data_IF_444637791759
#
_entry.id   IF_444637791759
#
_cell.length_a   1.000
_cell.length_b   1.000
_cell.length_c   1.000
_cell.angle_alpha   90.00
_cell.angle_beta   90.00
_cell.angle_gamma   90.00
#
_symmetry.space_group_name_H-M   'P 1'
#
loop_
_entity.id
_entity.type
_entity.pdbx_description
1 polymer ?
#
# COMPACT_ATOMS: atom_id res chain seq x y z
N UNK A 1 -9.10 -61.87 -25.56
CA UNK A 1 -8.16 -62.52 -25.84
C UNK A 1 -6.43 -61.23 -25.07
N UNK A 2 -5.98 -62.02 -24.41
CA UNK A 2 -5.09 -61.60 -23.62
C UNK A 2 -3.67 -61.59 -24.71
N UNK A 3 -3.00 -60.62 -24.78
CA UNK A 3 -1.80 -60.11 -24.76
C UNK A 3 -0.92 -59.71 -23.82
N UNK A 4 -0.07 -60.46 -23.08
CA UNK A 4 0.75 -60.26 -22.03
C UNK A 4 2.10 -59.44 -22.41
N UNK A 5 2.77 -58.63 -22.27
CA UNK A 5 4.87 -58.90 -22.05
C UNK A 5 4.59 -57.51 -21.51
N UNK A 6 5.68 -57.69 -20.52
CA UNK A 6 6.67 -58.61 -19.86
C UNK A 6 7.07 -57.46 -18.85
N UNK A 7 7.97 -58.06 -17.46
CA UNK A 7 8.26 -57.42 -16.61
C UNK A 7 9.62 -57.47 -16.77
N UNK A 8 10.66 -56.22 -16.70
CA UNK A 8 11.60 -56.10 -15.95
C UNK A 8 12.09 -55.26 -15.02
N UNK A 9 12.67 -55.29 -13.95
CA UNK A 9 13.17 -54.63 -12.95
C UNK A 9 14.05 -55.55 -12.22
N UNK A 10 15.35 -55.42 -11.10
CA UNK A 10 15.69 -53.95 -10.90
C UNK A 10 17.28 -54.36 -11.27
N UNK A 11 18.18 -53.23 -10.36
CA UNK A 11 18.14 -52.41 -9.38
C UNK A 11 19.03 -51.03 -9.43
N UNK A 12 18.89 -50.30 -8.24
CA UNK A 12 19.40 -49.23 -7.30
C UNK A 12 20.82 -48.85 -7.69
N UNK A 13 21.38 -47.99 -7.28
CA UNK A 13 22.04 -47.25 -7.19
C UNK A 13 22.50 -45.64 -8.10
N UNK A 14 22.72 -44.78 -7.44
CA UNK A 14 22.69 -43.74 -6.87
C UNK A 14 24.40 -43.70 -7.04
N UNK A 15 24.87 -42.41 -7.03
CA UNK A 15 26.20 -41.69 -7.09
C UNK A 15 26.55 -41.08 -7.86
N UNK A 16 26.61 -39.44 -7.72
CA UNK A 16 27.15 -38.29 -8.50
C UNK A 16 28.92 -38.56 -7.79
N UNK A 17 29.83 -38.06 -9.17
CA UNK A 17 31.03 -38.17 -8.68
C UNK A 17 31.33 -37.13 -7.88
N UNK A 18 32.04 -37.02 -6.72
CA UNK A 18 32.47 -36.28 -6.33
C UNK A 18 34.07 -35.89 -6.62
N UNK A 19 34.39 -34.43 -6.49
CA UNK A 19 35.73 -34.43 -6.42
C UNK A 19 36.34 -33.62 -5.20
N UNK A 20 36.99 -34.50 -4.75
CA UNK A 20 38.10 -34.13 -3.37
C UNK A 20 39.32 -33.28 -4.15
N UNK A 21 39.43 -32.02 -3.19
CA UNK A 21 40.18 -32.54 -1.86
C UNK A 21 40.72 -30.86 -1.26
N UNK A 22 41.04 -31.02 -0.45
CA UNK A 22 41.64 -32.11 1.22
C UNK A 22 41.53 -30.99 2.34
N UNK A 23 41.51 -31.84 3.59
CA UNK A 23 41.42 -31.72 4.89
C UNK A 23 42.58 -31.97 5.08
N UNK A 24 43.40 -30.57 5.67
CA UNK A 24 44.39 -30.94 6.84
C UNK A 24 44.34 -30.41 8.17
N UNK A 25 43.73 -31.32 9.10
CA UNK A 25 44.97 -31.41 10.65
C UNK A 25 44.28 -29.97 11.30
N UNK A 26 43.99 -30.20 12.40
CA UNK A 26 43.94 -29.44 13.47
C UNK A 26 45.65 -29.63 14.59
N UNK A 27 45.75 -28.65 15.17
CA UNK A 27 46.92 -28.49 16.18
C UNK A 27 47.54 -27.38 16.03
N UNK A 28 47.61 -26.32 17.25
CA UNK A 28 48.21 -25.26 17.41
C UNK A 28 47.80 -24.07 17.24
N UNK A 29 46.85 -23.31 18.44
CA UNK A 29 47.84 -21.89 18.42
C UNK A 29 46.74 -21.50 20.07
N UNK A 30 47.16 -21.55 20.71
CA UNK A 30 46.85 -20.76 22.25
C UNK A 30 47.80 -19.43 22.19
N UNK A 31 47.08 -18.39 22.88
CA UNK A 31 47.69 -17.55 22.84
C UNK A 31 48.53 -16.72 22.27
N UNK A 32 47.38 -15.14 22.13
CA UNK A 32 47.68 -14.15 22.24
C UNK A 32 46.83 -13.01 21.92
N UNK A 33 46.64 -11.86 22.40
CA UNK A 33 45.64 -11.19 21.60
C UNK A 33 44.42 -10.86 23.31
N UNK A 34 44.75 -10.61 24.59
CA UNK A 34 44.64 -9.06 25.05
C UNK A 34 45.56 -8.15 25.13
N UNK A 35 44.96 -7.38 24.10
CA UNK A 35 45.49 -5.85 24.42
C UNK A 35 44.06 -5.26 23.78
N UNK A 36 43.36 -4.75 24.30
CA UNK A 36 42.43 -3.47 24.28
C UNK A 36 42.35 -2.71 23.10
N UNK A 37 41.30 -2.93 22.06
CA UNK A 37 41.58 -2.11 20.61
C UNK A 37 40.02 -1.68 20.97
N UNK A 38 39.52 -0.36 21.08
CA UNK A 38 38.32 0.24 20.95
C UNK A 38 37.84 0.61 19.72
N UNK A 39 36.96 -0.12 19.38
CA UNK A 39 36.08 -0.09 17.87
C UNK A 39 35.32 1.22 17.88
N UNK A 40 35.68 2.08 17.13
CA UNK A 40 35.40 3.46 16.84
C UNK A 40 33.83 2.95 16.60
N UNK A 41 32.56 3.29 17.32
CA UNK A 41 31.28 3.25 16.52
C UNK A 41 30.96 4.35 15.52
N UNK A 42 31.24 3.93 13.95
CA UNK A 42 31.09 4.91 12.86
C UNK A 42 29.58 4.48 12.70
N UNK A 43 28.66 4.54 13.26
CA UNK A 43 27.34 4.90 13.03
C UNK A 43 27.32 6.80 12.23
N UNK A 44 27.18 6.17 10.60
CA UNK A 44 27.48 7.04 9.81
C UNK A 44 26.03 8.52 10.13
N UNK A 45 26.41 9.61 10.40
CA UNK A 45 25.37 10.44 10.69
C UNK A 45 24.39 10.67 10.17
N UNK A 46 22.81 10.51 10.64
CA UNK A 46 21.65 10.68 9.92
C UNK A 46 21.71 11.89 8.84
N UNK A 47 21.06 11.63 7.60
CA UNK A 47 20.80 12.57 6.64
C UNK A 47 20.24 13.41 7.31
N UNK A 48 20.82 15.19 7.27
CA UNK A 48 20.19 16.24 7.45
C UNK A 48 18.40 16.01 7.14
N UNK A 49 17.92 16.52 8.67
CA UNK A 49 16.49 16.38 7.94
C UNK A 49 15.54 17.24 6.96
N UNK A 50 15.26 17.01 6.04
CA UNK A 50 14.69 17.53 4.87
C UNK A 50 14.15 19.12 5.33
N UNK A 51 14.44 20.14 4.49
CA UNK A 51 13.65 21.42 4.91
C UNK A 51 12.28 21.14 5.08
N UNK A 52 11.57 21.69 6.03
CA UNK A 52 10.49 22.11 6.29
C UNK A 52 9.66 22.76 4.63
N UNK A 53 8.56 21.58 4.03
CA UNK A 53 7.86 21.98 3.22
C UNK A 53 7.15 23.56 3.22
N UNK A 54 7.83 24.55 1.87
CA UNK A 54 7.31 25.96 1.75
C UNK A 54 5.79 25.56 2.45
N UNK A 55 5.23 27.14 2.90
CA UNK A 55 3.74 27.38 3.45
C UNK A 55 2.78 27.36 1.99
N UNK A 56 1.96 26.33 2.36
CA UNK A 56 0.87 26.38 1.24
C UNK A 56 0.51 27.75 0.88
N UNK A 57 -0.03 28.02 -0.26
CA UNK A 57 -0.37 29.11 -0.67
C UNK A 57 -2.14 29.00 -0.37
N UNK A 58 -2.48 30.03 0.29
CA UNK A 58 -3.96 30.12 0.52
C UNK A 58 -4.94 29.49 -0.89
N UNK A 59 -5.88 28.76 -0.64
CA UNK A 59 -7.29 28.65 -1.11
C UNK A 59 -7.57 29.16 -2.32
N UNK A 60 -7.64 29.03 -3.49
CA UNK A 60 -8.00 30.19 -4.80
C UNK A 60 -9.31 30.34 -4.60
N UNK A 61 -10.45 29.65 -3.24
CA UNK A 61 -11.91 29.72 -3.46
C UNK A 61 -12.16 29.23 -2.26
N UNK A 62 -13.56 28.82 -1.87
CA UNK A 62 -14.17 28.22 -0.66
C UNK A 62 -14.13 27.38 -1.06
N UNK A 63 -14.17 26.16 -0.62
CA UNK A 63 -14.33 24.81 -0.54
C UNK A 63 -15.93 24.80 -0.02
N UNK A 64 -16.33 23.55 -0.92
CA UNK A 64 -17.68 23.35 -0.50
C UNK A 64 -17.99 22.16 1.27
N UNK A 65 -19.05 22.82 1.62
CA UNK A 65 -19.07 22.73 2.53
C UNK A 65 -19.90 21.51 3.22
N UNK A 66 -20.80 20.35 1.73
CA UNK A 66 -21.61 19.49 2.24
C UNK A 66 -21.04 18.24 1.51
N UNK A 67 -21.12 17.12 1.56
CA UNK A 67 -21.39 15.66 1.00
C UNK A 67 -21.97 15.71 0.07
N UNK A 68 -21.62 15.52 -1.59
CA UNK A 68 -22.15 15.14 -2.73
C UNK A 68 -21.88 13.68 -3.35
N UNK A 69 -22.45 13.52 -3.27
CA UNK A 69 -22.53 11.91 -4.30
C UNK A 69 -23.07 11.55 -5.64
N UNK A 70 -22.24 11.32 -6.74
CA UNK A 70 -22.38 11.91 -8.03
C UNK A 70 -23.05 10.72 -8.41
N UNK A 71 -24.87 10.57 -8.86
CA UNK A 71 -24.91 9.06 -9.12
C UNK A 71 -25.58 8.32 -7.93
N UNK A 72 -25.74 8.86 -6.84
CA UNK A 72 -26.13 8.69 -5.85
C UNK A 72 -25.79 6.61 -5.00
N UNK A 73 -26.80 6.53 -4.29
CA UNK A 73 -26.06 5.03 -3.42
C UNK A 73 -26.14 4.29 -4.34
N UNK A 74 -24.78 3.39 -4.33
CA UNK A 74 -24.65 2.06 -5.31
C UNK A 74 -24.58 0.92 -4.08
N UNK A 75 -25.35 0.19 -4.46
CA UNK A 75 -25.58 -1.43 -3.76
C UNK A 75 -23.62 -2.02 -4.48
N UNK A 76 -23.15 -2.43 -3.03
CA UNK A 76 -21.60 -2.63 -3.53
C UNK A 76 -21.65 -4.20 -3.83
N UNK A 77 -21.65 -4.93 -4.55
CA UNK A 77 -22.27 -6.58 -4.59
C UNK A 77 -20.65 -7.01 -4.87
N UNK A 78 -19.68 -6.65 -3.94
CA UNK A 78 -18.25 -7.35 -4.04
C UNK A 78 -17.45 -8.02 -3.15
N UNK A 79 -17.30 -9.30 -3.63
CA UNK A 79 -16.60 -10.10 -2.58
C UNK A 79 -15.16 -9.56 -2.47
N UNK A 80 -14.20 -10.29 -1.32
CA UNK A 80 -12.84 -10.49 -1.02
C UNK A 80 -12.29 -11.43 -1.45
N UNK A 81 -11.21 -10.90 -2.64
CA UNK A 81 -10.67 -12.08 -3.78
C UNK A 81 -9.31 -12.07 -2.67
N UNK A 82 -8.53 -13.11 -2.63
CA UNK A 82 -6.58 -13.16 -2.77
C UNK A 82 -6.13 -12.13 -3.13
N UNK A 83 -4.71 -11.83 -2.15
CA UNK A 83 -3.70 -11.27 -2.71
C UNK A 83 -3.45 -11.32 -4.01
N UNK A 84 -3.45 -10.27 -5.29
CA UNK A 84 -3.21 -10.45 -6.57
C UNK A 84 -1.93 -9.58 -6.97
N UNK A 85 -1.32 -10.36 -7.18
CA UNK A 85 -0.09 -9.36 -7.59
C UNK A 85 -0.17 -8.18 -9.19
N UNK A 86 -1.17 -8.27 -9.97
CA UNK A 86 -2.01 -7.81 -10.92
C UNK A 86 -1.80 -6.47 -10.33
N UNK A 87 -2.97 -6.22 -8.76
CA UNK A 87 -3.20 -4.64 -8.40
C UNK A 87 -2.03 -3.74 -8.36
N UNK A 88 -0.49 -4.21 -8.16
CA UNK A 88 0.51 -3.38 -8.27
C UNK A 88 0.70 -2.97 -9.28
N UNK A 89 0.34 -3.92 -10.70
CA UNK A 89 0.60 -3.78 -11.88
C UNK A 89 -0.47 -2.48 -12.05
N UNK A 90 -1.73 -2.27 -11.94
CA UNK A 90 -3.01 -1.98 -12.31
C UNK A 90 -2.21 -0.77 -11.65
N UNK A 91 -1.92 -0.41 -10.35
CA UNK A 91 -1.83 0.86 -9.91
C UNK A 91 -0.59 1.42 -10.24
N UNK A 92 0.24 0.67 -10.74
CA UNK A 92 1.34 1.47 -11.81
C UNK A 92 1.10 2.50 -13.27
N UNK A 93 0.12 1.24 -13.90
CA UNK A 93 -0.47 1.45 -15.04
C UNK A 93 -1.39 3.21 -14.47
N UNK A 94 -2.23 3.47 -13.68
CA UNK A 94 -3.29 3.95 -13.31
C UNK A 94 -1.81 5.22 -12.88
N UNK A 95 -1.14 4.99 -11.80
CA UNK A 95 -0.03 6.39 -11.70
C UNK A 95 0.79 7.15 -12.53
N UNK A 96 0.98 6.09 -13.47
CA UNK A 96 1.44 6.75 -15.26
C UNK A 96 0.66 7.60 -15.70
N UNK A 97 -0.97 7.36 -15.92
CA UNK A 97 -1.86 7.97 -16.49
C UNK A 97 -2.10 9.13 -15.85
N UNK A 98 -2.36 8.79 -14.47
CA UNK A 98 -2.85 10.25 -13.79
C UNK A 98 -1.34 11.28 -14.03
N UNK A 99 -0.26 10.58 -13.60
CA UNK A 99 0.93 11.97 -14.11
C UNK A 99 0.97 12.76 -15.12
N UNK A 100 1.10 11.45 -16.20
CA UNK A 100 0.95 12.15 -17.86
C UNK A 100 -0.64 13.32 -17.91
N UNK A 101 -1.48 12.77 -17.74
CA UNK A 101 -3.02 13.71 -17.50
C UNK A 101 -2.53 15.10 -16.66
N UNK A 102 -2.35 14.87 -15.50
CA UNK A 102 -1.68 16.28 -14.74
C UNK A 102 -0.96 17.17 -15.24
N UNK A 103 0.60 16.20 -15.98
CA UNK A 103 1.41 17.04 -16.60
C UNK A 103 0.75 17.93 -17.81
N UNK A 104 0.08 17.39 -18.02
CA UNK A 104 -0.14 17.70 -20.07
C UNK A 104 -1.36 19.32 -20.00
N UNK A 105 -2.18 19.20 -19.08
CA UNK A 105 -3.22 19.97 -18.72
C UNK A 105 -2.71 20.67 -17.94
N UNK A 106 -2.48 20.59 -16.51
CA UNK A 106 -2.01 21.27 -15.48
C UNK A 106 -0.87 22.20 -15.31
N UNK A 107 -0.92 23.61 -14.79
CA UNK A 107 -0.04 24.33 -14.27
C UNK A 107 1.13 23.39 -13.56
N UNK A 108 0.22 22.39 -12.55
CA UNK A 108 1.13 21.61 -11.65
C UNK A 108 2.41 21.14 -12.07
N UNK A 109 3.36 21.59 -11.50
CA UNK A 109 4.96 20.73 -11.78
C UNK A 109 4.83 19.28 -11.30
N UNK A 110 5.04 18.41 -12.49
CA UNK A 110 4.80 17.03 -12.10
C UNK A 110 5.61 16.64 -11.27
N UNK A 111 6.77 17.62 -9.95
CA UNK A 111 7.02 16.97 -8.58
C UNK A 111 6.38 16.93 -7.72
N UNK A 112 5.51 18.07 -7.78
CA UNK A 112 4.57 19.13 -7.01
C UNK A 112 3.17 17.67 -6.57
N UNK A 113 3.03 16.79 -7.37
CA UNK A 113 1.59 15.56 -7.19
C UNK A 113 2.48 14.69 -6.56
N UNK A 114 2.20 14.08 -5.20
CA UNK A 114 2.46 13.08 -4.45
C UNK A 114 1.45 11.80 -5.12
N UNK A 115 1.65 11.06 -5.49
CA UNK A 115 0.72 9.58 -6.18
C UNK A 115 1.17 8.28 -5.32
N UNK A 116 0.51 7.75 -4.32
CA UNK A 116 0.61 6.65 -3.32
C UNK A 116 -0.83 5.60 -3.80
N UNK A 117 -0.33 4.10 -4.19
CA UNK A 117 -1.07 2.93 -3.73
C UNK A 117 -1.08 3.07 -2.03
N UNK A 118 -2.73 3.13 -1.92
CA UNK A 118 -3.32 3.03 -1.02
C UNK A 118 -4.83 1.35 -0.73
N UNK A 119 -4.94 1.89 0.52
CA UNK A 119 -6.43 0.85 0.63
C UNK A 119 -5.25 -0.47 0.85
N UNK A 120 -6.43 -1.98 0.50
CA UNK A 120 -5.96 -3.28 1.10
C UNK A 120 -5.31 -3.60 0.20
N UNK A 121 -5.53 -3.11 -1.41
CA UNK A 121 -4.60 -3.85 -2.54
C UNK A 121 -3.39 -3.36 -2.60
N UNK A 122 -2.87 -2.65 -1.87
CA UNK A 122 -1.58 -2.32 -1.45
C UNK A 122 -0.73 -3.04 -0.62
N UNK A 123 -1.25 -3.98 -0.24
CA UNK A 123 -0.56 -4.77 0.82
C UNK A 123 -0.38 -6.36 0.47
N UNK A 124 0.37 -6.00 -0.05
CA UNK A 124 1.11 -8.09 -0.29
C UNK A 124 -0.02 -8.96 0.61
N UNK A 125 -0.08 -9.73 0.24
CA UNK A 125 -0.65 -11.39 1.16
C UNK A 125 -1.94 -10.70 2.14
N UNK A 126 -2.44 -9.95 1.64
CA UNK A 126 -3.68 -9.22 2.16
C UNK A 126 -5.04 -9.62 1.42
N UNK A 127 -6.00 -10.40 1.60
CA UNK A 127 -7.44 -10.66 1.16
C UNK A 127 -8.00 -9.06 0.48
N UNK A 128 -8.70 -8.98 -0.54
CA UNK A 128 -9.50 -7.14 -0.68
C UNK A 128 -10.45 -7.39 -1.86
N UNK A 129 -11.23 -6.16 -1.73
CA UNK A 129 -12.55 -6.20 -2.79
C UNK A 129 -11.12 -6.01 -3.83
N UNK A 130 -11.16 -6.24 -4.95
CA UNK A 130 -10.47 -6.17 -6.44
C UNK A 130 -10.76 -4.75 -6.70
N UNK A 131 -10.12 -3.39 -5.86
CA UNK A 131 -10.26 -2.13 -6.35
C UNK A 131 -9.20 -1.85 -5.40
N UNK A 132 -8.56 -1.08 -6.39
CA UNK A 132 -7.33 -0.33 -6.43
C UNK A 132 -7.39 1.37 -6.09
N UNK A 133 -6.94 1.40 -4.82
CA UNK A 133 -7.12 2.64 -4.00
C UNK A 133 -5.60 3.29 -4.32
N UNK A 134 -6.06 4.78 -4.81
CA UNK A 134 -4.99 5.48 -4.88
C UNK A 134 -5.23 7.10 -4.45
N UNK A 135 -3.64 7.60 -3.71
CA UNK A 135 -4.41 9.31 -3.30
C UNK A 135 -3.57 9.56 -4.13
N UNK A 136 -3.78 11.09 -4.37
CA UNK A 136 -3.37 11.96 -5.07
C UNK A 136 -3.48 13.25 -4.41
N UNK A 137 -2.21 13.79 -3.79
CA UNK A 137 -1.83 14.98 -3.16
C UNK A 137 -1.63 16.41 -4.42
N UNK A 138 -2.69 17.38 -4.27
CA UNK A 138 -2.87 18.44 -5.30
C UNK A 138 -2.30 19.83 -4.17
N UNK A 139 -2.11 21.12 -4.80
CA UNK A 139 -1.54 22.31 -3.99
C UNK A 139 -2.73 22.60 -2.98
N UNK A 140 -3.84 22.77 -4.20
CA UNK A 140 -5.26 23.46 -3.74
C UNK A 140 -6.51 22.34 -3.85
N UNK A 141 -6.92 22.16 -3.19
CA UNK A 141 -8.30 21.44 -3.58
C UNK A 141 -9.01 21.99 -4.17
N UNK A 142 -9.09 23.17 -3.78
CA UNK A 142 -10.54 24.21 -4.18
C UNK A 142 -10.73 24.36 -5.76
N UNK A 143 -8.85 24.19 -6.38
CA UNK A 143 -8.58 24.26 -7.57
C UNK A 143 -8.93 23.59 -8.81
N UNK A 144 -10.30 22.44 -8.70
CA UNK A 144 -10.85 21.49 -9.32
C UNK A 144 -10.45 21.72 -11.11
N UNK A 145 -10.45 23.09 -11.67
CA UNK A 145 -10.00 23.63 -13.13
C UNK A 145 -8.20 22.85 -13.44
N UNK A 146 -7.96 22.70 -11.95
CA UNK A 146 -5.97 22.59 -12.33
C UNK A 146 -5.74 21.01 -11.95
N UNK A 147 -6.86 20.24 -11.99
CA UNK A 147 -6.79 18.65 -11.87
C UNK A 147 -7.97 17.78 -11.95
N UNK A 148 -9.15 18.18 -11.68
CA UNK A 148 -9.70 16.97 -12.04
C UNK A 148 -10.64 17.51 -13.71
N UNK A 149 -10.42 18.35 -14.62
CA UNK A 149 -10.75 18.40 -15.57
C UNK A 149 -9.45 17.08 -16.38
N UNK A 150 -8.44 17.05 -16.18
CA UNK A 150 -7.22 16.58 -16.61
C UNK A 150 -7.73 14.60 -16.48
N UNK A 151 -8.39 14.73 -15.03
CA UNK A 151 -8.91 13.30 -14.75
C UNK A 151 -10.00 12.59 -15.64
N UNK A 152 -11.02 13.70 -15.61
CA UNK A 152 -11.94 13.36 -16.00
C UNK A 152 -11.65 12.89 -17.74
N UNK A 153 -10.89 14.07 -18.54
CA UNK A 153 -10.79 14.02 -19.56
C UNK A 153 -9.51 12.83 -19.92
N UNK A 154 -8.96 12.52 -18.66
CA UNK A 154 -8.22 10.46 -18.71
C UNK A 154 -9.09 9.57 -18.68
N UNK A 155 -10.73 9.69 -18.42
CA UNK A 155 -11.25 8.68 -18.29
C UNK A 155 -11.73 8.43 -17.02
N UNK A 156 -11.59 9.28 -15.87
CA UNK A 156 -12.28 8.77 -14.68
C UNK A 156 -13.49 9.27 -14.60
N UNK A 157 -14.59 9.38 -13.98
CA UNK A 157 -15.54 10.17 -13.37
C UNK A 157 -15.48 10.68 -11.75
N UNK A 158 -15.97 11.54 -11.82
CA UNK A 158 -16.28 11.97 -10.44
C UNK A 158 -17.21 11.65 -9.42
N UNK A 159 -17.00 11.07 -8.31
CA UNK A 159 -17.99 10.37 -7.54
C UNK A 159 -18.16 10.69 -6.34
N UNK A 160 -17.35 11.35 -5.60
CA UNK A 160 -17.53 12.37 -4.31
C UNK A 160 -17.13 13.73 -4.48
N UNK A 161 -17.65 14.47 -4.00
CA UNK A 161 -16.72 15.90 -3.38
C UNK A 161 -17.49 16.06 -2.24
N UNK A 162 -16.67 16.52 -1.75
CA UNK A 162 -17.20 16.31 0.16
C UNK A 162 -15.45 17.74 0.65
N UNK A 163 -16.23 18.13 1.73
CA UNK A 163 -14.60 19.24 2.59
C UNK A 163 -13.57 18.59 2.25
N UNK A 164 -12.54 19.18 1.67
CA UNK A 164 -10.56 18.69 1.66
C UNK A 164 -11.04 17.51 0.58
N UNK A 165 -11.85 16.88 0.13
CA UNK A 165 -11.60 15.37 -0.28
C UNK A 165 -12.55 15.43 -1.26
N UNK A 166 -12.20 14.71 -2.87
CA UNK A 166 -12.31 14.68 -3.90
C UNK A 166 -11.99 12.78 -4.23
N UNK A 167 -13.38 12.40 -4.57
CA UNK A 167 -13.32 10.90 -5.43
C UNK A 167 -13.38 11.06 -6.71
N UNK A 168 -12.34 10.43 -7.80
CA UNK A 168 -12.30 10.02 -9.06
C UNK A 168 -12.09 8.49 -8.95
N UNK A 169 -13.37 8.00 -9.90
CA UNK A 169 -12.91 6.60 -10.15
C UNK A 169 -13.29 6.14 -11.14
N UNK A 170 -12.60 5.03 -12.23
CA UNK A 170 -12.88 4.23 -13.61
C UNK A 170 -14.38 4.18 -13.61
N UNK A 171 -15.13 3.80 -15.03
CA UNK A 171 -16.17 3.66 -15.34
C UNK A 171 -16.87 1.97 -14.89
N UNK A 172 -15.32 1.10 -14.85
CA UNK A 172 -15.53 -0.07 -14.23
C UNK A 172 -15.22 -0.33 -12.56
N UNK A 173 -15.51 0.60 -12.38
CA UNK A 173 -15.38 0.88 -10.53
C UNK A 173 -14.04 -0.26 -9.62
N UNK A 174 -13.18 -0.37 -10.76
CA UNK A 174 -11.98 -1.09 -10.18
C UNK A 174 -10.98 0.11 -9.23
N UNK A 175 -11.15 1.00 -9.60
CA UNK A 175 -9.76 1.66 -9.21
C UNK A 175 -10.69 3.08 -8.94
N UNK A 176 -10.00 3.33 -7.71
CA UNK A 176 -10.73 4.22 -7.15
C UNK A 176 -9.21 5.58 -6.76
N UNK A 177 -9.66 6.96 -6.93
CA UNK A 177 -8.69 8.10 -6.53
C UNK A 177 -8.93 9.10 -5.98
N UNK A 178 -8.28 9.32 -4.58
CA UNK A 178 -8.76 10.31 -3.79
C UNK A 178 -7.75 11.34 -3.50
N UNK A 179 -8.66 12.44 -3.89
CA UNK A 179 -7.40 13.44 -4.01
C UNK A 179 -7.67 13.93 -2.96
N UNK A 180 -6.39 14.69 -2.41
CA UNK A 180 -6.63 15.75 -1.41
C UNK A 180 -5.58 16.91 -1.25
N UNK A 181 -5.50 18.00 -0.68
CA UNK A 181 -4.49 18.97 -0.99
C UNK A 181 -3.20 18.08 0.07
N UNK A 182 -2.33 19.06 -0.39
CA UNK A 182 -0.93 18.45 -0.36
C UNK A 182 -0.69 18.51 1.54
N UNK A 183 0.04 18.29 1.91
CA UNK A 183 0.05 18.71 3.51
C UNK A 183 -0.86 17.84 4.14
N UNK A 184 -2.34 17.29 3.68
CA UNK A 184 -3.35 16.88 4.81
C UNK A 184 -2.86 15.58 5.52
N UNK A 185 -3.00 15.78 6.64
CA UNK A 185 -2.45 14.59 7.40
C UNK A 185 -3.56 13.02 7.23
N UNK A 186 -4.48 12.90 6.36
CA UNK A 186 -4.91 11.31 5.78
C UNK A 186 -4.15 10.79 4.98
N UNK A 187 -3.35 11.65 4.37
CA UNK A 187 -2.46 10.93 3.69
C UNK A 187 -1.50 9.95 4.68
N UNK A 188 -0.91 11.22 5.13
CA UNK A 188 0.43 10.52 6.32
C UNK A 188 -0.83 8.96 7.11
N UNK A 189 -2.09 9.13 7.81
CA UNK A 189 -2.43 8.13 8.03
C UNK A 189 -3.04 6.93 7.12
N UNK A 190 -3.11 7.13 5.65
CA UNK A 190 -3.18 6.25 5.01
C UNK A 190 -1.79 5.09 4.31
N UNK A 191 -0.78 6.10 4.49
CA UNK A 191 0.41 5.47 4.18
C UNK A 191 0.95 4.54 5.75
N UNK A 192 1.08 5.23 6.78
CA UNK A 192 0.98 4.57 8.11
C UNK A 192 0.34 3.21 8.83
N UNK A 193 -0.96 3.10 7.66
CA UNK A 193 -1.77 1.85 7.95
C UNK A 193 -1.45 1.01 7.27
N UNK A 194 -0.83 1.36 5.81
CA UNK A 194 -0.93 0.57 4.56
C UNK A 194 0.89 -0.46 5.13
N UNK A 195 1.77 0.63 5.59
CA UNK A 195 3.51 0.27 5.80
C UNK A 195 3.75 -0.78 7.30
N UNK A 196 2.47 0.04 7.83
CA UNK A 196 1.93 -1.38 9.27
C UNK A 196 1.73 -2.61 8.80
N UNK A 197 0.69 -2.89 7.68
CA UNK A 197 0.17 -3.81 7.61
C UNK A 197 1.36 -5.27 6.08
N UNK A 198 1.56 -4.45 5.78
CA UNK A 198 2.98 -4.98 5.24
C UNK A 198 3.94 -5.44 5.88
N UNK A 199 4.53 -5.06 6.97
CA UNK A 199 5.43 -5.10 7.83
C UNK A 199 5.10 -5.69 9.48
N UNK A 200 3.51 -5.81 9.05
CA UNK A 200 3.16 -6.88 10.76
C UNK A 200 2.17 -7.67 10.21
N UNK A 201 2.54 -9.15 10.15
CA UNK A 201 1.65 -10.04 9.83
C UNK A 201 0.30 -10.24 11.00
N UNK A 202 0.34 -10.35 12.10
CA UNK A 202 -0.09 -10.55 13.02
C UNK A 202 -1.78 -9.58 13.00
N UNK A 203 -1.56 -8.29 13.00
CA UNK A 203 -2.59 -7.37 12.15
C UNK A 203 -2.52 -7.32 10.91
N UNK A 204 -1.99 -7.84 10.22
CA UNK A 204 -2.75 -7.68 8.79
C UNK A 204 -3.79 -9.19 9.00
N UNK A 205 -3.81 -10.46 9.55
CA UNK A 205 -4.65 -10.76 9.88
C UNK A 205 -5.54 -11.18 10.31
N UNK A 206 -5.50 -9.99 11.71
CA UNK A 206 -6.52 -9.66 12.38
C UNK A 206 -7.87 -8.84 11.21
N UNK A 207 -6.89 -7.77 10.29
CA UNK A 207 -8.04 -6.78 9.36
C UNK A 207 -8.39 -7.48 8.51
N UNK A 208 -7.47 -8.85 8.05
CA UNK A 208 -8.51 -9.67 7.13
C UNK A 208 -9.71 -10.68 7.44
N UNK A 209 -9.51 -10.88 8.91
CA UNK A 209 -10.24 -11.34 9.74
C UNK A 209 -11.58 -11.27 10.11
N UNK A 210 -11.49 -9.68 10.17
CA UNK A 210 -12.57 -8.81 10.38
C UNK A 210 -13.11 -8.03 8.87
N UNK A 211 -12.39 -8.19 8.13
CA UNK A 211 -13.00 -7.90 6.55
C UNK A 211 -14.03 -9.08 6.68
N UNK A 212 -13.83 -10.67 6.76
CA UNK A 212 -14.20 -11.29 6.26
C UNK A 212 -15.49 -11.53 7.32
N UNK A 213 -15.44 -11.27 8.60
CA UNK A 213 -16.31 -11.27 9.86
C UNK A 213 -17.40 -10.73 9.37
N UNK A 214 -17.19 -9.30 9.23
CA UNK A 214 -18.02 -8.33 8.08
C UNK A 214 -18.84 -8.72 7.31
N UNK A 215 -18.21 -9.22 6.26
CA UNK A 215 -19.05 -9.61 4.77
C UNK A 215 -20.11 -11.10 5.08
N UNK A 216 -19.67 -11.48 6.08
CA UNK A 216 -20.33 -13.25 6.23
C UNK A 216 -21.67 -12.67 7.63
N UNK A 217 -22.09 -11.43 7.48
CA UNK A 217 -23.09 -11.23 8.65
C UNK A 217 -24.36 -10.21 8.17
N UNK A 218 -25.73 -10.85 7.87
CA UNK A 218 -26.29 -9.84 7.60
C UNK A 218 -26.05 -8.64 8.50
N UNK A 219 -26.05 -7.26 7.46
CA UNK A 219 -26.11 -5.98 8.93
C UNK A 219 -27.64 -5.32 8.47
N UNK A 220 -28.32 -5.03 9.74
CA UNK A 220 -29.76 -4.29 9.28
C UNK A 220 -29.43 -2.89 9.77
N UNK A 221 -28.37 -2.58 9.50
CA UNK A 221 -27.62 -1.03 9.62
C UNK A 221 -26.25 -1.03 9.14
N UNK A 222 -25.84 -0.44 7.94
CA UNK A 222 -24.69 0.33 7.26
C UNK A 222 -24.13 0.87 8.44
N UNK A 223 -24.53 1.35 9.74
CA UNK A 223 -23.74 2.04 10.84
C UNK A 223 -22.53 1.28 11.57
N UNK A 224 -23.56 0.29 11.77
CA UNK A 224 -22.77 -0.74 12.98
C UNK A 224 -22.18 -1.46 11.88
N UNK A 225 -21.93 -2.13 11.05
CA UNK A 225 -20.96 -2.19 9.71
C UNK A 225 -19.71 -0.90 10.01
N UNK A 226 -20.13 -0.06 9.81
CA UNK A 226 -19.02 0.87 9.63
C UNK A 226 -18.14 1.00 10.96
N UNK A 227 -18.92 0.91 11.94
CA UNK A 227 -18.02 1.29 13.17
C UNK A 227 -17.09 0.15 13.71
N UNK A 228 -17.59 -0.81 13.54
CA UNK A 228 -16.78 -2.56 13.92
C UNK A 228 -15.41 -2.30 13.09
N UNK A 229 -15.50 -2.05 11.50
CA UNK A 229 -14.35 -1.44 11.21
C UNK A 229 -13.60 -0.14 11.43
N UNK A 230 -14.04 0.46 11.28
CA UNK A 230 -13.72 1.73 12.45
C UNK A 230 -12.36 1.65 13.86
N UNK A 231 -13.19 0.56 14.64
CA UNK A 231 -12.68 0.16 15.90
C UNK A 231 -11.25 -0.40 15.68
N UNK A 232 -10.96 -1.76 14.97
CA UNK A 232 -10.38 -2.23 14.37
C UNK A 232 -8.96 -1.43 13.59
N UNK A 233 -9.78 -0.30 12.65
CA UNK A 233 -8.37 0.41 11.95
C UNK A 233 -7.50 1.51 12.71
N UNK A 234 -8.64 1.82 13.95
CA UNK A 234 -8.08 2.92 14.84
C UNK A 234 -7.07 2.25 15.79
N UNK A 235 -7.32 0.97 16.11
CA UNK A 235 -6.49 0.03 17.06
C UNK A 235 -5.32 -0.53 16.24
N UNK A 236 -5.33 -0.64 15.00
CA UNK A 236 -4.09 -1.00 14.46
C UNK A 236 -3.18 0.05 14.07
N UNK A 237 -4.25 1.47 13.72
CA UNK A 237 -3.08 2.17 13.88
C UNK A 237 -2.57 2.73 14.76
N UNK A 238 -3.29 2.85 15.89
CA UNK A 238 -2.52 3.38 17.13
C UNK A 238 -1.00 2.81 17.83
N UNK A 239 -1.22 1.13 17.40
CA UNK A 239 -0.05 0.10 17.16
C UNK A 239 1.38 0.43 16.47
N UNK A 240 0.41 1.19 15.31
CA UNK A 240 1.82 1.75 14.38
C UNK A 240 2.38 3.26 14.57
N UNK A 241 1.74 3.56 15.41
CA UNK A 241 2.15 4.90 16.02
C UNK A 241 3.39 4.50 16.99
N UNK A 242 3.11 3.45 18.21
CA UNK A 242 4.01 3.00 18.83
C UNK A 242 5.30 2.85 18.83
N UNK A 243 4.64 1.56 17.29
CA UNK A 243 6.03 1.11 16.64
C UNK A 243 7.11 2.24 15.93
N UNK A 244 6.28 2.78 15.32
CA UNK A 244 7.22 4.22 14.63
C UNK A 244 8.06 4.98 15.76
N UNK A 245 7.46 5.30 17.15
CA UNK A 245 8.18 5.90 17.91
C UNK A 245 9.23 5.30 18.61
N UNK A 246 9.03 4.07 18.51
CA UNK A 246 10.02 2.73 19.20
C UNK A 246 11.34 2.82 18.11
N UNK A 247 11.24 2.64 17.15
CA UNK A 247 12.04 2.50 15.42
C UNK A 247 13.09 3.76 15.50
N UNK A 248 12.40 5.08 15.78
CA UNK A 248 13.29 6.39 15.58
C UNK A 248 13.75 6.49 16.98
N UNK A 249 14.51 5.45 17.87
CA UNK A 249 15.01 5.80 18.87
C UNK A 249 16.51 5.52 18.96
#
# INVERSE_FOLDING_TARGET
MRAQNTTTRPPAGGVVPEAAGGFTRKGEYRDRWSKGVTVPDRTPPLPPASPPSPPTPPPRRADVTTVEIVGGAEPLTVTLQPSDARWAELYLDHERRIRAALAEHSPLEAEAVGIEHIGSTSVVGLAAKPIVDIVVTVPDITAEEDYLDALLAAGYELRVREPGHRLVRTPTRDVHVHILERGDPAVGEYLLFRDHLRSDAADRALYENTKRALLSRPWSDMNAYSDAKTEVVAAIKERARLRSRSTGR
#
